data_IF_956713734627
#
_entry.id   IF_956713734627
#
_cell.length_a   1.000
_cell.length_b   1.000
_cell.length_c   1.000
_cell.angle_alpha   90.00
_cell.angle_beta   90.00
_cell.angle_gamma   90.00
#
_symmetry.space_group_name_H-M   'P 1'
#
loop_
_entity.id
_entity.type
_entity.pdbx_description
1 polymer ?
#
# COMPACT_ATOMS: atom_id res chain seq x y z
N UNK A 1 -11.35 0.34 -9.86
CA UNK A 1 -11.67 -1.07 -10.30
C UNK A 1 -11.22 -2.25 -10.84
N UNK A 2 -11.89 -3.29 -10.82
CA UNK A 2 -11.27 -4.31 -11.87
C UNK A 2 -11.15 -4.18 -13.19
N UNK A 3 -12.47 -3.36 -13.73
CA UNK A 3 -12.00 -2.68 -14.95
C UNK A 3 -11.38 -2.18 -15.15
N UNK A 4 -10.55 -0.72 -14.10
CA UNK A 4 -9.39 -0.20 -14.30
C UNK A 4 -8.19 -1.67 -14.82
N UNK A 5 -7.96 -2.19 -14.10
CA UNK A 5 -6.64 -3.13 -13.78
C UNK A 5 -7.17 -3.86 -15.05
N UNK A 6 -8.31 -4.56 -15.50
CA UNK A 6 -8.15 -4.97 -17.03
C UNK A 6 -7.84 -3.91 -18.02
N UNK A 7 -8.38 -2.71 -18.31
CA UNK A 7 -7.48 -2.16 -19.11
C UNK A 7 -5.87 -2.07 -19.14
N UNK A 8 -5.69 -1.75 -17.35
CA UNK A 8 -3.96 -1.82 -17.32
C UNK A 8 -3.17 -3.18 -17.96
N UNK A 9 -3.67 -4.29 -17.86
CA UNK A 9 -3.79 -5.32 -18.22
C UNK A 9 -3.24 -5.67 -19.88
N UNK A 10 -4.14 -5.00 -20.22
CA UNK A 10 -4.25 -4.86 -21.92
C UNK A 10 -3.69 -4.16 -22.52
N UNK A 11 -3.09 -2.68 -21.70
CA UNK A 11 -1.80 -1.93 -22.36
C UNK A 11 -0.79 -2.57 -21.95
N UNK A 12 -0.37 -3.41 -20.94
CA UNK A 12 0.58 -4.47 -20.95
C UNK A 12 0.54 -4.98 -21.69
N UNK A 13 -0.06 -5.84 -22.24
CA UNK A 13 -0.15 -7.30 -23.18
C UNK A 13 0.68 -7.03 -24.82
N UNK A 14 0.16 -5.61 -25.21
CA UNK A 14 0.69 -4.82 -25.80
C UNK A 14 1.64 -4.06 -25.69
N UNK A 15 2.81 -3.89 -24.91
CA UNK A 15 3.42 -3.26 -24.44
C UNK A 15 4.93 -4.04 -25.12
N UNK A 16 5.73 -3.66 -26.28
CA UNK A 16 7.16 -4.39 -26.06
C UNK A 16 8.13 -4.51 -25.07
N UNK A 17 8.10 -4.19 -23.95
CA UNK A 17 8.61 -4.67 -23.09
C UNK A 17 8.66 -5.20 -22.32
N UNK A 18 9.45 -6.55 -22.27
CA UNK A 18 9.26 -7.51 -21.26
C UNK A 18 8.56 -7.61 -19.78
N UNK A 19 9.26 -6.52 -19.23
CA UNK A 19 9.24 -6.80 -17.65
C UNK A 19 7.57 -6.55 -17.49
N UNK A 20 6.68 -5.66 -18.57
CA UNK A 20 5.36 -5.70 -18.53
C UNK A 20 4.96 -6.34 -18.60
N UNK A 21 5.03 -7.25 -20.06
CA UNK A 21 4.65 -8.63 -19.81
C UNK A 21 4.85 -9.49 -19.12
N UNK A 22 5.85 -9.65 -18.49
CA UNK A 22 5.79 -10.55 -17.31
C UNK A 22 4.62 -9.93 -16.19
N UNK A 23 4.73 -8.62 -15.53
CA UNK A 23 3.69 -7.83 -15.08
C UNK A 23 2.16 -8.39 -15.79
N UNK A 24 2.10 -8.10 -16.61
CA UNK A 24 1.09 -8.49 -17.05
C UNK A 24 0.43 -9.86 -16.76
N UNK A 25 1.27 -11.31 -17.41
CA UNK A 25 0.75 -12.75 -16.82
C UNK A 25 0.85 -12.62 -15.34
N UNK A 26 1.47 -12.34 -14.58
CA UNK A 26 1.38 -11.85 -13.11
C UNK A 26 0.16 -11.34 -12.52
N UNK A 27 -0.31 -10.08 -13.40
CA UNK A 27 -2.03 -9.59 -13.18
C UNK A 27 -2.40 -10.33 -13.83
N UNK A 28 -2.77 -11.57 -14.33
CA UNK A 28 -3.50 -12.04 -15.19
C UNK A 28 -4.02 -13.54 -14.84
N UNK A 29 -2.87 -13.79 -13.77
CA UNK A 29 -2.59 -15.04 -12.69
C UNK A 29 -3.17 -14.58 -11.63
N UNK A 30 -3.07 -13.38 -10.64
CA UNK A 30 -3.37 -12.80 -9.80
C UNK A 30 -5.19 -12.93 -10.08
N UNK A 31 -5.52 -12.15 -11.42
CA UNK A 31 -7.61 -12.34 -11.50
C UNK A 31 -8.16 -13.28 -11.71
N UNK A 32 -7.04 -14.77 -12.32
CA UNK A 32 -7.01 -16.11 -11.88
C UNK A 32 -7.35 -16.64 -10.35
N UNK A 33 -6.51 -16.48 -9.51
CA UNK A 33 -6.09 -16.88 -8.26
C UNK A 33 -6.60 -16.99 -7.19
N UNK A 34 -7.36 -15.51 -6.85
CA UNK A 34 -8.13 -15.05 -5.69
C UNK A 34 -7.31 -15.13 -4.54
N UNK A 35 -5.69 -15.09 -4.41
CA UNK A 35 -4.44 -15.13 -3.33
C UNK A 35 -4.95 -15.38 -2.30
N UNK A 36 -4.73 -16.36 -1.18
CA UNK A 36 -5.60 -16.74 -0.36
C UNK A 36 -4.09 -16.57 0.90
N UNK A 37 -2.92 -16.81 0.49
CA UNK A 37 -1.80 -16.89 1.14
C UNK A 37 -0.52 -15.77 0.85
N UNK A 38 0.10 -15.63 2.23
CA UNK A 38 1.27 -14.28 1.72
C UNK A 38 2.05 -14.80 0.95
N UNK A 39 2.37 -15.57 0.38
CA UNK A 39 3.38 -15.93 -0.78
C UNK A 39 2.86 -15.45 -2.28
N UNK A 40 1.19 -15.74 -2.50
CA UNK A 40 0.50 -15.27 -3.76
C UNK A 40 0.63 -13.86 -3.68
N UNK A 41 -0.05 -13.47 -2.57
CA UNK A 41 -0.03 -11.76 -2.81
C UNK A 41 0.65 -10.86 -2.27
N UNK A 42 2.14 -11.30 -1.78
CA UNK A 42 3.79 -10.60 -1.86
C UNK A 42 3.81 -10.95 -3.65
N UNK A 43 3.66 -11.92 -3.90
CA UNK A 43 4.17 -11.83 -5.95
C UNK A 43 3.66 -10.85 -6.65
N UNK A 44 1.50 -10.93 -6.19
CA UNK A 44 1.49 -9.86 -7.08
C UNK A 44 1.48 -8.69 -6.80
N UNK A 45 2.06 -7.93 -5.42
CA UNK A 45 1.99 -6.86 -5.06
C UNK A 45 3.56 -6.50 -5.17
N UNK A 46 4.48 -7.43 -5.50
CA UNK A 46 5.85 -6.37 -5.90
C UNK A 46 5.88 -6.64 -7.55
N UNK A 47 5.04 -7.27 -7.98
CA UNK A 47 5.20 -7.34 -9.82
C UNK A 47 4.54 -6.45 -10.12
N UNK A 48 3.08 -6.18 -9.18
CA UNK A 48 2.37 -4.65 -9.69
C UNK A 48 3.33 -3.14 -9.35
N UNK A 49 4.19 -3.39 -8.33
CA UNK A 49 4.51 -2.36 -7.89
C UNK A 49 5.80 -1.82 -9.13
N UNK A 50 6.87 -3.47 -9.28
CA UNK A 50 7.56 -3.23 -10.31
C UNK A 50 7.13 -2.57 -11.91
N UNK A 51 6.56 -3.09 -12.28
CA UNK A 51 5.80 -2.64 -13.86
C UNK A 51 4.70 -1.54 -13.79
N UNK A 52 3.82 -1.08 -12.97
CA UNK A 52 3.06 0.06 -12.66
C UNK A 52 4.02 0.93 -11.34
N UNK A 53 3.64 0.92 -10.53
CA UNK A 53 3.52 1.95 -9.17
C UNK A 53 4.89 2.65 -9.64
N UNK A 54 6.39 1.97 -9.64
CA UNK A 54 7.44 2.42 -9.40
C UNK A 54 7.96 3.70 -10.48
N UNK A 55 7.03 3.46 -11.78
CA UNK A 55 6.74 4.34 -12.76
C UNK A 55 6.38 5.57 -12.69
N UNK A 56 5.19 5.77 -11.72
CA UNK A 56 4.62 6.61 -10.85
C UNK A 56 5.19 8.18 -10.48
N UNK A 57 4.57 8.99 -10.43
CA UNK A 57 5.57 10.34 -9.73
C UNK A 57 6.38 10.56 -9.95
N UNK A 58 7.31 10.42 -11.25
CA UNK A 58 8.50 10.49 -12.03
C UNK A 58 9.61 9.91 -11.82
N UNK A 59 9.24 8.22 -11.40
CA UNK A 59 10.25 7.59 -10.90
C UNK A 59 9.98 7.08 -9.21
N UNK A 60 9.33 8.05 -8.45
CA UNK A 60 9.23 8.38 -7.00
C UNK A 60 8.66 7.47 -6.41
N UNK A 61 7.00 6.98 -7.02
CA UNK A 61 6.28 6.55 -6.57
C UNK A 61 6.67 5.47 -5.19
N UNK A 62 5.68 5.38 -3.88
CA UNK A 62 6.33 4.37 -2.96
C UNK A 62 4.32 3.73 -2.84
N UNK A 63 4.75 2.34 -1.83
CA UNK A 63 3.63 2.06 -1.64
C UNK A 63 3.54 1.61 -0.70
N UNK A 64 1.94 1.40 0.20
CA UNK A 64 1.57 0.59 1.29
C UNK A 64 1.31 -0.15 1.52
N UNK A 65 1.56 -1.52 2.65
CA UNK A 65 1.12 -2.86 2.86
C UNK A 65 0.25 -2.66 3.99
N UNK A 66 -0.82 -2.74 3.83
CA UNK A 66 -2.10 -2.63 5.16
C UNK A 66 -1.99 -4.44 5.43
N UNK A 67 -1.80 -4.65 6.89
CA UNK A 67 -2.22 -6.43 7.58
C UNK A 67 -2.77 -5.92 8.14
N UNK A 68 -3.40 -7.15 8.28
CA UNK A 68 -4.52 -7.53 9.66
C UNK A 68 -3.87 -7.72 11.14
N UNK A 69 -2.23 -8.23 11.10
CA UNK A 69 -2.17 -7.90 12.12
C UNK A 69 -0.63 -7.89 12.33
N UNK A 70 0.47 -7.72 13.54
CA UNK A 70 1.61 -7.50 13.86
C UNK A 70 2.53 -8.52 13.09
N UNK A 71 1.83 -10.39 13.02
CA UNK A 71 3.02 -11.28 12.73
C UNK A 71 2.48 -11.55 11.12
N UNK A 72 1.38 -10.88 10.52
CA UNK A 72 1.02 -10.88 9.35
C UNK A 72 2.04 -9.53 8.78
N UNK A 73 2.43 -8.42 9.14
CA UNK A 73 3.41 -7.82 8.44
C UNK A 73 5.04 -8.21 8.91
N UNK A 74 5.24 -9.20 9.98
CA UNK A 74 6.43 -9.76 9.78
C UNK A 74 6.60 -10.57 9.07
N UNK A 75 5.64 -11.99 8.70
CA UNK A 75 5.58 -12.62 7.58
C UNK A 75 5.67 -11.90 6.27
N UNK A 76 5.10 -10.98 6.04
CA UNK A 76 4.70 -10.39 4.43
C UNK A 76 6.39 -9.47 4.73
N UNK A 77 7.23 -8.85 5.31
CA UNK A 77 8.40 -8.49 5.31
C UNK A 77 9.39 -9.82 4.81
N UNK A 78 9.11 -10.68 5.42
CA UNK A 78 10.11 -11.83 5.36
C UNK A 78 9.78 -12.34 3.97
N UNK A 79 8.28 -12.27 3.22
CA UNK A 79 8.07 -12.95 2.07
C UNK A 79 8.76 -12.32 0.91
N UNK A 80 8.35 -10.48 1.11
CA UNK A 80 9.24 -9.62 0.35
C UNK A 80 10.31 -9.22 0.18
N UNK A 81 11.24 -9.93 1.40
CA UNK A 81 12.49 -9.55 1.29
C UNK A 81 13.23 -10.54 0.24
N UNK A 82 12.19 -11.69 0.81
CA UNK A 82 12.91 -13.02 -0.21
C UNK A 82 12.95 -12.95 -1.82
N UNK A 83 11.29 -12.35 -1.70
CA UNK A 83 10.60 -12.07 -3.11
C UNK A 83 11.71 -11.00 -4.02
N UNK A 84 12.41 -10.44 -3.58
CA UNK A 84 12.78 -9.41 -4.27
C UNK A 84 14.26 -9.58 -4.40
N UNK A 85 14.65 -10.03 -3.34
CA UNK A 85 15.93 -10.92 -3.45
C UNK A 85 16.29 -11.83 -4.10
N UNK A 86 15.18 -12.92 -4.85
CA UNK A 86 15.21 -14.12 -5.60
C UNK A 86 14.97 -13.43 -7.04
N UNK A 87 14.17 -12.02 -7.22
CA UNK A 87 14.61 -12.06 -8.54
C UNK A 87 15.19 -10.73 -8.88
N UNK A 88 16.22 -10.57 -7.98
CA UNK A 88 17.01 -8.90 -7.91
C UNK A 88 16.42 -7.96 -7.94
N UNK A 89 15.60 -7.72 -7.61
CA UNK A 89 15.10 -6.58 -7.97
C UNK A 89 15.49 -5.39 -6.80
N UNK A 90 15.64 -4.08 -7.62
CA UNK A 90 16.49 -2.67 -6.79
C UNK A 90 15.34 -2.24 -5.62
N UNK A 91 13.97 -2.95 -5.55
CA UNK A 91 13.46 -2.61 -4.38
C UNK A 91 13.89 -2.80 -3.13
N UNK A 92 13.22 -2.31 -2.10
CA UNK A 92 13.42 -2.48 -0.29
C UNK A 92 12.41 -1.61 0.08
N UNK A 93 12.22 -2.76 1.04
CA UNK A 93 10.83 -2.55 1.44
C UNK A 93 11.30 -2.36 3.32
N UNK A 94 10.63 -1.64 3.88
CA UNK A 94 9.82 -1.28 5.57
C UNK A 94 9.26 -1.91 6.47
N UNK A 95 9.25 -2.24 7.79
CA UNK A 95 8.18 -2.97 7.92
C UNK A 95 7.78 -1.89 9.34
N UNK A 96 6.43 -1.83 10.02
CA UNK A 96 5.81 -0.94 10.69
C UNK A 96 5.14 -1.77 11.75
N UNK A 97 5.41 -1.82 13.49
CA UNK A 97 4.71 -2.40 14.22
C UNK A 97 5.32 -2.02 15.57
N UNK A 98 4.07 -2.28 16.50
CA UNK A 98 4.29 -1.29 17.76
C UNK A 98 4.99 -2.98 18.85
N UNK A 99 5.62 -2.68 19.78
CA UNK A 99 6.53 -3.48 20.47
C UNK A 99 7.10 -4.88 19.68
N UNK A 100 6.97 -5.75 20.50
CA UNK A 100 7.65 -7.57 20.06
C UNK A 100 6.99 -8.21 19.48
N UNK A 101 6.82 -9.10 18.71
CA UNK A 101 5.98 -9.99 18.09
C UNK A 101 7.03 -10.94 18.23
N UNK A 102 5.76 -12.06 18.87
CA UNK A 102 6.72 -13.87 18.84
C UNK A 102 5.95 -14.77 17.74
N UNK A 103 6.91 -15.02 17.26
CA UNK A 103 6.69 -16.50 15.87
C UNK A 103 5.93 -17.30 16.81
N UNK A 104 4.17 -17.98 16.11
CA UNK A 104 3.45 -18.93 16.44
C UNK A 104 3.85 -20.02 15.72
N UNK A 105 4.89 -20.20 15.39
CA UNK A 105 5.61 -21.53 15.03
C UNK A 105 6.65 -22.02 14.76
N UNK A 106 7.54 -20.86 15.51
CA UNK A 106 9.30 -20.91 15.72
C UNK A 106 9.38 -20.69 17.59
N UNK A 107 9.11 -21.71 18.30
CA UNK A 107 9.12 -20.80 19.66
C UNK A 107 10.54 -20.45 20.21
N UNK A 108 10.40 -19.49 20.72
CA UNK A 108 11.07 -18.22 21.44
C UNK A 108 11.84 -17.25 20.45
N UNK A 109 11.64 -16.98 19.01
CA UNK A 109 11.71 -16.56 17.67
C UNK A 109 11.01 -15.03 18.31
N UNK A 110 11.49 -14.12 18.35
CA UNK A 110 10.87 -12.50 18.40
C UNK A 110 11.29 -11.84 16.95
N UNK A 111 10.77 -10.98 17.03
CA UNK A 111 10.68 -9.85 15.92
C UNK A 111 10.42 -8.24 16.13
N UNK A 112 11.21 -7.49 16.11
CA UNK A 112 10.93 -6.07 16.44
C UNK A 112 11.25 -5.60 15.65
N UNK A 113 10.76 -4.32 15.55
CA UNK A 113 10.40 -3.02 14.22
C UNK A 113 11.74 -2.76 13.74
N UNK A 114 12.66 -2.50 15.05
CA UNK A 114 14.07 -1.81 14.74
C UNK A 114 15.08 -3.38 14.02
N UNK A 115 14.85 -4.61 14.55
CA UNK A 115 15.55 -5.61 13.95
C UNK A 115 15.10 -6.20 12.60
N UNK A 116 13.59 -5.81 12.26
CA UNK A 116 13.38 -6.22 10.79
C UNK A 116 13.80 -5.22 9.79
N UNK A 117 14.46 -3.99 10.22
CA UNK A 117 14.48 -2.63 9.41
C UNK A 117 15.94 -1.98 9.77
N UNK A 118 16.67 -3.41 9.81
CA UNK A 118 18.62 -3.36 10.20
C UNK A 118 19.04 -2.42 11.07
N UNK A 119 17.95 -2.05 11.91
CA UNK A 119 18.87 -1.05 12.96
C UNK A 119 18.17 0.26 12.66
N UNK A 120 17.51 0.77 11.70
CA UNK A 120 16.64 2.25 11.62
C UNK A 120 15.37 1.82 12.59
N UNK A 121 15.45 3.34 13.25
CA UNK A 121 15.00 3.33 14.43
C UNK A 121 13.23 3.75 14.20
N UNK A 122 12.30 3.31 15.14
CA UNK A 122 11.71 4.28 14.49
C UNK A 122 11.06 5.53 14.17
N UNK A 123 11.66 6.49 15.11
CA UNK A 123 11.98 7.70 14.87
C UNK A 123 12.31 8.38 13.17
N UNK A 124 13.30 7.20 13.24
CA UNK A 124 14.04 7.45 11.59
C UNK A 124 13.36 6.93 10.56
N UNK A 125 12.52 5.99 10.86
CA UNK A 125 12.00 5.46 9.71
C UNK A 125 10.53 6.23 9.05
N UNK A 126 10.41 7.25 9.14
CA UNK A 126 9.53 8.16 8.13
C UNK A 126 10.76 9.11 7.06
N UNK A 127 11.51 9.19 7.51
CA UNK A 127 12.78 10.42 6.72
C UNK A 127 13.41 9.18 6.18
N UNK A 128 13.86 7.86 6.69
CA UNK A 128 14.37 6.79 5.76
C UNK A 128 13.36 6.32 4.21
N UNK A 129 12.41 6.79 5.17
CA UNK A 129 11.02 6.06 4.09
C UNK A 129 10.72 7.46 2.84
N UNK A 130 11.28 8.33 2.87
CA UNK A 130 11.48 9.42 2.25
C UNK A 130 12.36 9.72 0.99
N UNK A 131 13.25 8.85 1.69
CA UNK A 131 14.29 8.99 0.45
C UNK A 131 14.26 7.71 -0.58
N UNK A 132 15.19 7.67 -1.64
CA UNK A 132 14.41 6.86 -2.68
C UNK A 132 15.04 5.32 -2.34
N UNK A 133 16.11 4.69 -1.29
CA UNK A 133 15.93 3.59 -0.85
C UNK A 133 15.11 2.56 -0.23
N UNK A 134 14.23 3.05 0.00
CA UNK A 134 13.03 2.08 0.24
C UNK A 134 11.44 3.22 -0.64
N UNK A 135 10.79 1.74 -1.20
CA UNK A 135 9.58 2.35 -2.00
C UNK A 135 8.55 0.99 -1.10
N UNK A 136 8.76 0.38 -0.36
CA UNK A 136 7.16 -0.67 0.18
C UNK A 136 7.81 -0.22 1.83
N UNK A 137 6.26 0.13 2.43
CA UNK A 137 5.65 0.17 3.33
C UNK A 137 4.76 -0.75 3.94
N UNK A 138 5.51 -1.58 5.01
CA UNK A 138 4.29 -2.83 5.44
C UNK A 138 3.88 -2.39 6.81
N UNK A 139 2.44 -2.43 7.09
CA UNK A 139 2.48 -1.76 8.04
C UNK A 139 1.16 -2.32 9.12
N UNK A 140 0.95 -2.69 10.42
CA UNK A 140 -0.20 -3.43 10.74
C UNK A 140 -1.12 -2.33 11.52
N UNK A 141 -0.31 -1.33 13.01
CA UNK A 141 -1.44 -0.46 13.31
C UNK A 141 -1.11 1.00 13.49
N UNK A 142 0.55 0.65 13.16
CA UNK A 142 1.58 2.46 12.87
C UNK A 142 1.08 2.98 12.13
N UNK A 143 1.46 4.39 12.05
CA UNK A 143 1.31 5.12 10.31
C UNK A 143 -0.21 5.04 9.90
N UNK A 144 -1.42 4.65 10.60
CA UNK A 144 -2.83 5.05 10.27
C UNK A 144 -3.15 6.45 10.65
N UNK A 145 -2.35 7.08 11.58
CA UNK A 145 -2.14 8.27 12.18
C UNK A 145 -1.07 9.54 11.71
N UNK A 146 -0.91 10.16 11.57
CA UNK A 146 0.31 11.03 11.70
C UNK A 146 1.32 10.71 10.64
N UNK A 147 1.73 9.62 9.74
CA UNK A 147 2.23 9.63 8.67
C UNK A 147 1.78 10.27 7.56
N UNK A 148 2.60 11.16 7.10
CA UNK A 148 2.48 12.14 5.31
C UNK A 148 3.56 11.72 5.11
N UNK A 149 3.28 11.48 3.57
CA UNK A 149 4.48 10.80 2.19
C UNK A 149 3.51 11.54 1.03
N UNK A 150 3.72 12.07 0.44
CA UNK A 150 3.46 12.49 -0.79
C UNK A 150 3.35 12.29 -1.61
N UNK A 151 4.86 10.96 -1.61
CA UNK A 151 5.29 10.20 -2.88
C UNK A 151 4.10 8.69 -2.16
N UNK A 152 2.94 8.80 -1.74
CA UNK A 152 2.49 7.64 -1.40
C UNK A 152 1.19 7.20 -2.84
N UNK A 153 1.56 6.41 -3.51
CA UNK A 153 0.64 6.37 -4.86
C UNK A 153 -0.20 5.06 -4.67
N UNK A 154 0.32 4.13 -4.28
CA UNK A 154 -0.10 2.19 -4.10
C UNK A 154 -0.46 2.24 -2.96
N UNK A 155 -1.56 1.57 -2.42
CA UNK A 155 -2.11 0.73 -1.22
C UNK A 155 -2.43 -0.17 -1.36
N UNK A 156 -1.93 -1.14 -0.79
CA UNK A 156 -2.18 -2.90 -0.81
C UNK A 156 -3.17 -3.10 0.96
N UNK A 157 -3.97 -3.53 0.76
CA UNK A 157 -5.19 -3.78 1.69
C UNK A 157 -5.49 -5.62 1.53
N UNK A 158 -4.52 -5.91 2.89
CA UNK A 158 -5.01 -7.22 3.40
C UNK A 158 -5.20 -7.18 4.99
N UNK A 159 -6.19 -6.39 5.10
CA UNK A 159 -6.87 -6.04 6.59
C UNK A 159 -8.32 -5.61 6.72
N UNK A 160 -9.19 -6.27 7.27
CA UNK A 160 -10.76 -5.80 7.13
C UNK A 160 -10.83 -4.58 7.65
N UNK A 161 -11.18 -3.54 6.36
CA UNK A 161 -11.63 -1.79 7.36
C UNK A 161 -13.24 -1.82 6.96
N UNK A 162 -13.71 -0.98 7.72
CA UNK A 162 -14.67 -0.42 7.81
C UNK A 162 -14.99 1.04 8.90
N UNK A 163 -16.15 1.34 8.47
CA UNK A 163 -16.39 2.82 9.17
C UNK A 163 -15.29 4.11 9.08
N UNK A 164 -14.83 4.25 10.05
CA UNK A 164 -13.65 5.52 10.17
C UNK A 164 -12.53 5.05 9.73
N UNK A 165 -12.29 3.54 10.15
CA UNK A 165 -10.92 2.88 9.69
C UNK A 165 -10.74 2.84 7.88
N UNK A 166 -11.19 2.37 7.33
CA UNK A 166 -11.47 2.84 5.94
C UNK A 166 -11.32 3.84 5.52
N UNK A 167 -11.80 5.13 5.94
CA UNK A 167 -11.65 6.51 5.39
C UNK A 167 -10.24 6.72 5.34
N UNK A 168 -9.84 6.85 7.18
CA UNK A 168 -8.46 7.08 7.64
C UNK A 168 -7.29 6.58 6.94
N UNK A 169 -7.95 4.86 6.31
CA UNK A 169 -6.29 4.56 6.12
C UNK A 169 -6.94 4.71 4.54
N UNK A 170 -7.55 5.05 3.93
CA UNK A 170 -7.31 4.98 2.88
C UNK A 170 -6.81 6.46 2.09
N UNK A 171 -7.84 7.61 2.73
CA UNK A 171 -7.39 8.81 3.37
C UNK A 171 -5.69 9.53 2.83
N UNK A 172 -4.81 8.15 3.35
CA UNK A 172 -3.11 8.84 3.17
C UNK A 172 -3.03 9.00 1.37
N UNK A 173 -3.90 7.99 0.91
CA UNK A 173 -3.74 8.76 -0.52
C UNK A 173 -3.26 9.82 -1.31
N UNK A 174 -4.30 10.79 -0.07
CA UNK A 174 -4.83 11.55 -0.94
C UNK A 174 -3.91 12.95 -0.89
N UNK A 175 -3.20 12.81 -0.25
CA UNK A 175 -1.72 13.80 -0.28
C UNK A 175 -1.51 14.45 -1.71
N UNK A 176 -1.32 15.22 -1.50
CA UNK A 176 -1.49 16.36 -3.02
C UNK A 176 0.32 16.42 -3.82
N UNK A 177 0.68 15.62 -4.79
CA UNK A 177 1.72 16.16 -5.25
C UNK A 177 1.65 16.15 -6.80
N UNK A 178 2.82 17.42 -7.66
CA UNK A 178 2.33 17.89 -8.93
C UNK A 178 2.50 16.45 -9.83
N UNK A 179 3.17 15.75 -9.78
CA UNK A 179 3.55 14.52 -10.85
C UNK A 179 2.73 13.28 -10.22
N UNK A 180 1.47 13.69 -9.23
CA UNK A 180 0.62 12.32 -8.98
C UNK A 180 -0.96 13.04 -9.36
N UNK A 181 -0.83 12.49 -10.61
CA UNK A 181 -2.25 12.20 -11.09
C UNK A 181 -3.53 11.45 -11.06
N UNK A 182 -2.71 10.23 -10.31
CA UNK A 182 -3.67 9.30 -9.73
C UNK A 182 -3.25 8.20 -8.73
N UNK A 183 -3.98 7.92 -8.16
CA UNK A 183 -3.69 6.59 -6.84
C UNK A 183 -4.05 5.46 -7.19
N UNK A 184 -3.74 4.36 -6.59
CA UNK A 184 -4.14 2.68 -6.81
C UNK A 184 -4.89 2.00 -5.44
N UNK A 185 -5.58 1.23 -5.25
CA UNK A 185 -6.11 0.60 -4.39
C UNK A 185 -5.99 -0.27 -5.03
N UNK A 186 -5.31 -1.68 -4.23
CA UNK A 186 -5.86 -3.17 -4.37
C UNK A 186 -6.35 -4.04 -3.00
N UNK A 187 -7.23 -4.02 -2.97
CA UNK A 187 -7.70 -4.85 -1.87
C UNK A 187 -8.25 -6.03 -1.46
N UNK A 188 -7.42 -7.01 -0.83
CA UNK A 188 -7.63 -8.41 -1.04
C UNK A 188 -8.94 -9.06 0.14
N UNK A 189 -9.43 -8.24 0.68
CA UNK A 189 -10.31 -8.57 2.38
C UNK A 189 -11.87 -7.80 1.41
N UNK A 190 -11.49 -6.60 1.32
CA UNK A 190 -12.86 -5.56 1.53
C UNK A 190 -14.07 -5.81 0.18
N UNK A 191 -15.19 -5.98 0.48
CA UNK A 191 -16.45 -5.20 -0.71
C UNK A 191 -15.98 -4.16 -0.87
N UNK A 192 -16.41 -3.40 -2.18
CA UNK A 192 -16.22 -1.91 -2.66
C UNK A 192 -17.39 -1.38 -2.66
N UNK A 193 -18.48 -1.57 -2.34
CA UNK A 193 -19.93 -1.50 -2.24
C UNK A 193 -19.60 -0.94 -0.69
N UNK A 194 -18.66 -1.98 0.44
CA UNK A 194 -18.89 -1.78 1.80
C UNK A 194 -17.66 -0.42 1.83
N UNK A 195 -16.81 -0.42 1.05
CA UNK A 195 -16.06 0.37 1.21
C UNK A 195 -16.29 2.43 0.44
N UNK A 196 -17.17 1.91 -0.18
CA UNK A 196 -18.05 3.08 -0.64
C UNK A 196 -18.80 3.88 0.51
N UNK A 197 -19.81 3.08 1.37
CA UNK A 197 -20.68 3.40 1.98
C UNK A 197 -20.13 3.82 3.11
N UNK A 198 -18.69 3.29 3.46
CA UNK A 198 -18.05 3.70 4.95
C UNK A 198 -17.39 5.60 4.32
N UNK A 199 -17.03 5.27 2.77
CA UNK A 199 -16.70 6.80 2.61
C UNK A 199 -18.32 7.69 2.35
N UNK A 200 -18.98 7.43 1.74
CA UNK A 200 -20.59 8.15 1.54
C UNK A 200 -20.87 9.08 2.98
N UNK A 201 -20.72 8.50 4.40
CA UNK A 201 -21.58 8.59 5.88
C UNK A 201 -20.20 9.92 6.20
N UNK A 202 -18.76 9.72 5.37
CA UNK A 202 -18.19 11.26 6.44
C UNK A 202 -18.05 11.70 4.88
N UNK A 203 -18.20 11.81 3.92
CA UNK A 203 -18.45 13.17 2.86
C UNK A 203 -19.70 13.87 2.70
N UNK A 204 -21.03 12.82 3.02
CA UNK A 204 -22.04 13.58 3.43
C UNK A 204 -22.16 14.21 4.61
N UNK A 205 -21.51 13.43 5.74
CA UNK A 205 -21.33 13.85 7.12
C UNK A 205 -20.92 15.51 7.00
N UNK A 206 -19.93 15.92 5.80
CA UNK A 206 -19.19 16.82 5.85
C UNK A 206 -19.93 17.78 5.08
N UNK A 207 -20.72 17.86 4.04
CA UNK A 207 -21.65 18.80 3.78
C UNK A 207 -22.63 19.50 4.94
N UNK A 208 -22.27 19.42 6.34
CA UNK A 208 -23.02 19.89 7.47
C UNK A 208 -21.90 20.73 8.49
N UNK A 209 -20.96 21.01 7.58
CA UNK A 209 -19.86 21.95 8.07
C UNK A 209 -19.48 23.36 7.26
N UNK A 210 -19.99 24.60 7.67
CA UNK A 210 -19.95 26.02 7.35
C UNK A 210 -20.94 26.51 6.08
N UNK A 211 -21.92 26.41 6.08
CA UNK A 211 -22.52 27.62 5.29
C UNK A 211 -21.40 28.96 5.88
N UNK A 212 -20.74 29.31 4.47
CA UNK A 212 -19.88 30.57 5.14
C UNK A 212 -20.90 31.60 4.33
N UNK A 213 -21.38 32.26 5.24
CA UNK A 213 -21.83 33.61 5.12
C UNK A 213 -21.96 34.11 3.43
N UNK A 214 -22.77 34.40 2.60
CA UNK A 214 -22.41 34.71 1.33
C UNK A 214 -22.57 36.50 1.56
N UNK A 215 -22.91 36.92 2.54
CA UNK A 215 -22.26 38.42 2.85
C UNK A 215 -21.59 38.80 2.99
N UNK A 216 -19.51 38.19 2.92
CA UNK A 216 -18.34 38.35 3.23
C UNK A 216 -17.67 38.42 2.14
N UNK A 217 -18.49 38.16 0.38
CA UNK A 217 -17.61 38.36 -0.56
C UNK A 217 -17.69 39.47 -1.35
N UNK A 218 -17.66 40.64 -0.54
CA UNK A 218 -17.69 41.48 -1.21
C UNK A 218 -17.32 43.07 -0.50
N UNK A 219 -16.08 43.32 -0.78
CA UNK A 219 -15.47 43.99 -0.13
C UNK A 219 -13.96 44.80 -1.27
#
# INVERSE_FOLDING_TARGET
>A
TYATYFKLLKACEDDPNVERKKAAQALARFMKLHPHNIAQKTEVMVEHFQAVTRHKIGGRAKAMVVTGSRLEAVRYKQSFDRYIQEKGYAIKSLVAFSGTVLDDKLPGVTYTEVGMNLGISEKELPEKFTTQEYQVLLVAEKYQTGFDQPLLHTMFVDKRLAGIQAVQTLSRLNRIHPLKEDTFVLDFVNDREEIREAFKVYYEGAEMGEQVDPSRMYA
#
